data_IF_115124415565
#
_entry.id   IF_115124415565
#
_cell.length_a   1.000
_cell.length_b   1.000
_cell.length_c   1.000
_cell.angle_alpha   90.00
_cell.angle_beta   90.00
_cell.angle_gamma   90.00
#
_symmetry.space_group_name_H-M   'P 1'
#
loop_
_entity.id
_entity.type
_entity.pdbx_description
1 polymer ?
#
# COMPACT_ATOMS: atom_id res chain seq x y z
N UNK A 1 -15.53 -9.57 6.00
CA UNK A 1 -15.30 -8.74 5.11
C UNK A 1 -16.32 -8.08 6.07
N UNK A 2 -15.66 -6.51 5.84
CA UNK A 2 -15.27 -5.45 7.09
C UNK A 2 -16.92 -4.44 7.01
N UNK A 3 -18.07 -4.55 7.77
CA UNK A 3 -19.21 -3.40 7.53
C UNK A 3 -18.89 -2.27 7.08
N UNK A 4 -18.60 -1.60 5.77
CA UNK A 4 -18.69 -0.32 5.65
C UNK A 4 -20.05 0.46 5.59
N UNK A 5 -21.29 -0.03 5.77
CA UNK A 5 -22.55 0.45 5.70
C UNK A 5 -22.76 1.79 6.62
N UNK A 6 -21.56 1.87 7.72
CA UNK A 6 -21.65 2.81 8.89
C UNK A 6 -20.39 3.68 8.22
N UNK A 7 -19.75 3.80 7.43
CA UNK A 7 -18.59 4.67 7.00
C UNK A 7 -19.60 5.74 6.12
N UNK A 8 -19.51 7.21 6.73
CA UNK A 8 -19.51 7.93 5.95
C UNK A 8 -18.56 8.24 5.03
N UNK A 9 -18.73 8.44 3.93
CA UNK A 9 -17.66 8.36 2.94
C UNK A 9 -17.03 9.71 2.48
N UNK A 10 -18.35 10.90 3.16
CA UNK A 10 -18.04 12.37 2.89
C UNK A 10 -17.71 12.92 4.07
N UNK A 11 -17.67 12.33 5.03
CA UNK A 11 -17.36 13.24 6.52
C UNK A 11 -15.66 12.96 6.79
N UNK A 12 -15.00 14.69 7.05
CA UNK A 12 -13.59 14.59 7.24
C UNK A 12 -13.23 13.25 7.86
N UNK A 13 -11.73 13.02 7.61
CA UNK A 13 -11.40 11.60 7.80
C UNK A 13 -11.21 11.84 9.53
N UNK A 14 -11.41 11.12 10.10
CA UNK A 14 -11.41 11.06 11.59
C UNK A 14 -9.98 11.36 11.84
N UNK A 15 -9.43 11.74 12.87
CA UNK A 15 -7.84 11.67 13.13
C UNK A 15 -7.55 9.98 13.98
N UNK A 16 -6.35 9.55 13.23
CA UNK A 16 -6.18 8.07 14.01
C UNK A 16 -6.36 8.77 15.78
N UNK A 17 -6.29 8.42 16.43
CA UNK A 17 -5.78 8.46 17.97
C UNK A 17 -4.10 7.73 17.99
N UNK A 18 -3.56 8.24 18.61
CA UNK A 18 -2.25 7.77 18.61
C UNK A 18 -1.92 6.99 20.09
N UNK A 19 -1.16 5.83 19.85
CA UNK A 19 -1.34 4.57 21.05
C UNK A 19 0.40 4.58 20.40
N UNK A 20 1.13 4.01 21.85
CA UNK A 20 2.45 3.52 21.76
C UNK A 20 2.21 2.15 22.01
N UNK A 21 2.71 1.73 21.04
CA UNK A 21 3.31 0.39 20.16
C UNK A 21 4.13 0.22 20.07
N UNK A 22 5.30 -0.76 20.13
CA UNK A 22 6.18 -1.50 19.76
C UNK A 22 6.97 -1.28 18.22
N UNK A 23 7.80 -0.68 17.29
CA UNK A 23 7.90 -1.22 16.44
C UNK A 23 8.37 -2.80 16.37
N UNK A 24 7.72 -3.74 16.00
CA UNK A 24 7.80 -5.15 16.22
C UNK A 24 9.63 -5.28 15.02
N UNK A 25 9.08 -4.92 14.35
CA UNK A 25 10.35 -4.98 12.88
C UNK A 25 10.41 -3.60 12.28
N UNK A 26 11.52 -3.50 11.93
CA UNK A 26 11.94 -1.95 11.05
C UNK A 26 10.88 -2.40 9.44
N UNK A 27 10.60 -1.38 9.05
CA UNK A 27 9.48 -1.16 8.30
C UNK A 27 10.01 -0.30 7.48
N UNK A 28 9.71 -0.53 6.23
CA UNK A 28 9.89 0.55 4.23
C UNK A 28 8.56 -0.15 3.64
N UNK A 29 8.50 0.85 2.86
CA UNK A 29 7.71 0.90 1.53
C UNK A 29 8.45 0.30 0.08
N UNK A 30 7.88 -0.30 -0.61
CA UNK A 30 8.72 -0.05 -2.34
C UNK A 30 7.58 -0.88 -3.27
N UNK A 31 8.24 -0.17 -4.17
CA UNK A 31 7.57 -1.36 -5.39
C UNK A 31 7.98 -2.74 -5.79
N UNK A 32 6.86 -3.76 -6.36
CA UNK A 32 7.77 -4.94 -6.62
C UNK A 32 8.72 -5.17 -7.94
N UNK A 33 8.89 -4.25 -8.37
CA UNK A 33 9.79 -3.94 -9.21
C UNK A 33 10.77 -3.34 -8.52
N UNK A 34 11.18 -2.79 -7.97
CA UNK A 34 12.04 -2.10 -7.59
C UNK A 34 12.47 -2.61 -6.07
N UNK A 35 12.13 -3.65 -5.58
CA UNK A 35 12.81 -4.08 -4.64
C UNK A 35 13.90 -5.64 -5.31
N UNK A 36 15.21 -5.37 -4.30
CA UNK A 36 16.07 -6.59 -4.96
C UNK A 36 16.58 -6.92 -3.63
N UNK A 37 17.37 -8.30 -3.71
CA UNK A 37 17.68 -8.46 -2.55
C UNK A 37 19.03 -8.34 -2.16
N UNK A 38 19.55 -7.36 -2.44
CA UNK A 38 20.56 -6.44 -1.92
C UNK A 38 20.06 -5.52 -1.28
N UNK A 39 19.14 -5.13 -1.01
CA UNK A 39 18.34 -3.96 -0.11
C UNK A 39 18.42 -4.45 1.17
N UNK A 40 18.81 -5.84 1.24
CA UNK A 40 18.45 -6.46 2.92
C UNK A 40 17.28 -6.38 3.26
N UNK A 41 16.21 -6.17 2.75
CA UNK A 41 14.91 -5.97 3.48
C UNK A 41 14.05 -7.23 3.03
N UNK A 42 13.29 -7.90 3.76
CA UNK A 42 12.89 -9.19 3.54
C UNK A 42 11.54 -9.10 2.32
N UNK A 43 10.90 -9.00 1.21
CA UNK A 43 10.28 -8.95 0.58
C UNK A 43 8.71 -9.11 0.93
N UNK A 44 8.03 -8.08 1.19
CA UNK A 44 6.48 -8.01 1.88
C UNK A 44 5.33 -8.05 1.30
N UNK A 45 4.61 -9.00 0.25
CA UNK A 45 3.28 -8.79 -0.62
C UNK A 45 2.07 -8.07 0.43
N UNK A 46 1.69 -6.82 -0.03
CA UNK A 46 0.53 -6.42 0.78
C UNK A 46 -0.60 -6.41 -0.22
N UNK A 47 -0.35 -6.91 -1.49
CA UNK A 47 -2.07 -7.05 -2.48
C UNK A 47 -2.33 -7.71 -2.79
N UNK A 48 -3.51 -7.86 -3.11
CA UNK A 48 -4.36 -8.72 -3.72
C UNK A 48 -4.11 -10.01 -4.71
N UNK A 49 -3.53 -10.89 -4.13
CA UNK A 49 -3.08 -11.96 -5.34
C UNK A 49 -1.63 -11.73 -5.48
N UNK A 50 -1.37 -12.50 -5.87
CA UNK A 50 0.55 -12.75 -6.49
C UNK A 50 0.26 -12.40 -8.00
N UNK A 51 1.43 -10.99 -7.95
CA UNK A 51 1.73 -10.66 -9.45
C UNK A 51 2.24 -11.51 -9.94
N UNK A 52 1.91 -11.66 -11.82
CA UNK A 52 2.62 -12.83 -12.66
C UNK A 52 3.85 -12.26 -12.94
N UNK A 53 4.16 -10.89 -12.82
CA UNK A 53 5.46 -10.48 -13.60
C UNK A 53 6.61 -10.75 -12.22
N UNK A 54 6.14 -11.21 -11.20
CA UNK A 54 7.10 -11.34 -9.81
C UNK A 54 7.86 -12.66 -9.75
N UNK A 55 8.79 -13.19 -10.24
CA UNK A 55 9.82 -13.84 -9.75
C UNK A 55 10.45 -14.33 -8.96
N UNK A 56 10.84 -13.58 -7.93
CA UNK A 56 11.17 -13.50 -6.79
C UNK A 56 10.51 -14.42 -5.86
N UNK A 57 10.54 -15.24 -4.65
CA UNK A 57 9.73 -15.42 -3.45
C UNK A 57 9.87 -14.00 -2.64
N UNK A 58 8.28 -14.12 -1.83
CA UNK A 58 7.77 -12.80 -0.94
C UNK A 58 6.69 -13.41 -0.06
N UNK A 59 6.75 -12.88 1.37
CA UNK A 59 5.61 -13.35 2.54
C UNK A 59 4.77 -12.68 1.80
N UNK A 60 3.32 -13.36 1.85
CA UNK A 60 2.39 -12.48 1.73
C UNK A 60 1.70 -11.93 3.21
N UNK A 61 1.35 -10.85 3.19
CA UNK A 61 0.60 -10.16 4.71
C UNK A 61 -0.76 -9.75 3.79
N UNK A 62 -2.07 -11.03 3.83
CA UNK A 62 -2.90 -10.80 3.31
C UNK A 62 -4.04 -9.20 3.73
N UNK A 63 -3.83 -8.99 5.72
CA UNK A 63 -4.52 -8.49 6.46
C UNK A 63 -3.82 -6.99 5.56
N UNK A 64 -2.78 -6.83 5.33
CA UNK A 64 -2.64 -5.09 4.62
C UNK A 64 -3.33 -5.17 3.54
N UNK A 65 -3.81 -5.86 2.34
CA UNK A 65 -4.15 -5.96 1.15
C UNK A 65 -5.28 -5.68 1.59
N UNK A 66 -5.67 -4.55 0.44
CA UNK A 66 -6.87 -3.67 -0.16
C UNK A 66 -8.44 -4.47 -0.66
N UNK A 67 -8.26 -5.41 0.23
CA UNK A 67 -9.69 -6.36 0.03
C UNK A 67 -10.67 -5.41 -0.30
N UNK A 68 -11.32 -5.19 0.16
CA UNK A 68 -12.49 -4.07 -0.42
C UNK A 68 -12.51 -3.23 -1.44
N UNK A 69 -11.45 -2.80 -1.87
CA UNK A 69 -10.94 -2.24 -3.25
C UNK A 69 -11.50 -2.56 -4.28
N UNK A 70 -11.28 -4.40 -4.02
CA UNK A 70 -11.67 -4.79 -5.15
C UNK A 70 -12.61 -6.30 -5.33
N UNK A 71 -13.39 -5.89 -4.59
CA UNK A 71 -14.45 -6.74 -4.53
C UNK A 71 -16.04 -5.57 -4.35
N UNK A 72 -17.20 -6.00 -4.82
CA UNK A 72 -18.61 -5.46 -4.41
C UNK A 72 -18.80 -4.27 -4.78
N UNK A 73 -19.11 -2.94 -4.51
CA UNK A 73 -19.73 -1.98 -4.47
C UNK A 73 -18.73 -1.14 -4.84
N UNK A 74 -17.66 -1.29 -4.47
CA UNK A 74 -15.95 -0.70 -4.15
C UNK A 74 -15.27 -0.30 -5.49
N UNK A 75 -15.48 -1.83 -5.96
CA UNK A 75 -14.39 -1.97 -7.41
C UNK A 75 -14.58 -0.99 -7.90
N UNK A 76 -15.03 -0.01 -8.48
CA UNK A 76 -14.96 0.68 -9.13
C UNK A 76 -14.92 2.25 -9.50
N UNK A 77 -14.79 2.51 -7.81
CA UNK A 77 -14.46 3.82 -7.39
C UNK A 77 -13.93 3.98 -7.76
N UNK A 78 -13.56 5.79 -8.64
CA UNK A 78 -13.02 6.39 -9.15
C UNK A 78 -12.58 7.85 -8.63
N UNK A 79 -11.92 7.31 -6.96
CA UNK A 79 -11.71 8.62 -5.96
C UNK A 79 -10.66 8.08 -5.27
N UNK A 80 -9.85 8.34 -5.39
CA UNK A 80 -8.42 8.20 -4.56
C UNK A 80 -8.78 8.37 -2.76
N UNK A 81 -9.78 9.60 -2.60
CA UNK A 81 -9.88 9.75 -1.33
C UNK A 81 -11.03 9.20 -0.69
N UNK A 82 -11.95 8.62 -1.35
CA UNK A 82 -12.48 7.17 -1.07
C UNK A 82 -12.19 6.13 -0.50
N UNK A 83 -11.61 6.10 -1.57
CA UNK A 83 -10.33 4.74 -1.32
C UNK A 83 -9.46 4.77 -0.58
N UNK A 84 -8.91 5.79 -0.39
CA UNK A 84 -7.83 6.29 1.10
C UNK A 84 -8.79 5.67 2.27
N UNK A 85 -10.11 6.49 2.81
CA UNK A 85 -10.79 6.14 3.77
C UNK A 85 -11.15 4.71 3.83
N UNK A 86 -11.66 4.54 2.53
CA UNK A 86 -11.90 2.66 2.88
C UNK A 86 -11.02 1.54 3.22
N UNK A 87 -9.77 2.23 2.69
CA UNK A 87 -8.34 0.95 2.99
C UNK A 87 -7.67 1.58 4.92
N UNK A 88 -7.89 2.53 5.19
CA UNK A 88 -7.77 3.30 6.49
C UNK A 88 -8.70 2.47 7.31
N UNK A 89 -9.91 2.52 7.04
CA UNK A 89 -10.99 2.05 7.78
C UNK A 89 -10.83 0.67 8.14
N UNK A 90 -10.38 -0.41 7.05
CA UNK A 90 -9.52 -1.60 6.85
C UNK A 90 -8.53 -1.64 8.07
N UNK A 91 -7.74 -1.03 7.72
CA UNK A 91 -6.59 -0.92 9.01
C UNK A 91 -6.60 -0.50 10.26
N UNK A 92 -8.02 0.24 10.72
CA UNK A 92 -8.32 0.11 11.55
C UNK A 92 -9.16 -0.91 12.68
N UNK A 93 -9.90 -1.24 12.00
CA UNK A 93 -10.90 -2.83 11.97
C UNK A 93 -9.76 -3.69 11.97
N UNK A 94 -8.65 -4.04 11.14
CA UNK A 94 -7.92 -5.12 11.49
C UNK A 94 -6.64 -5.27 12.41
N UNK A 95 -6.01 -4.03 13.13
CA UNK A 95 -5.12 -3.15 13.35
C UNK A 95 -4.28 -4.53 14.56
N UNK A 96 -5.47 -5.00 15.48
CA UNK A 96 -4.66 -6.35 16.22
C UNK A 96 -4.31 -8.05 15.25
N UNK A 97 -4.80 -7.80 14.25
CA UNK A 97 -4.18 -9.02 13.10
C UNK A 97 -2.79 -8.26 12.47
N UNK A 98 -3.14 -7.11 11.86
CA UNK A 98 -1.82 -6.55 11.70
C UNK A 98 -0.87 -6.58 12.71
N UNK A 99 -0.67 -6.07 13.83
CA UNK A 99 0.55 -6.43 14.80
C UNK A 99 0.77 -7.33 14.53
N UNK A 100 -0.06 -8.97 15.39
CA UNK A 100 -0.17 -10.12 15.48
C UNK A 100 0.57 -10.29 13.86
N UNK A 101 0.60 -10.06 12.65
CA UNK A 101 1.26 -10.82 11.86
C UNK A 101 2.69 -10.07 11.54
N UNK A 102 2.58 -8.37 11.77
CA UNK A 102 4.01 -8.05 11.89
C UNK A 102 5.02 -8.98 12.78
N UNK A 103 4.12 -9.35 13.98
CA UNK A 103 5.30 -9.54 15.50
C UNK A 103 5.51 -11.18 15.25
N UNK A 104 4.50 -12.11 13.92
CA UNK A 104 4.88 -13.49 13.32
C UNK A 104 5.98 -12.94 12.48
N UNK A 105 6.09 -12.04 11.68
CA UNK A 105 7.07 -11.97 10.70
C UNK A 105 8.57 -11.22 11.36
N UNK A 106 8.90 -11.28 12.12
CA UNK A 106 9.81 -10.73 13.38
C UNK A 106 10.37 -11.80 14.26
N UNK A 107 9.62 -12.64 14.54
CA UNK A 107 10.20 -13.69 15.26
C UNK A 107 10.17 -15.03 14.13
N UNK A 108 9.63 -14.59 12.96
CA UNK A 108 10.36 -15.79 11.85
C UNK A 108 11.34 -15.39 11.16
N UNK A 109 11.14 -13.95 11.21
CA UNK A 109 12.88 -13.37 10.26
C UNK A 109 13.36 -12.23 11.06
N UNK A 110 14.09 -12.49 12.32
CA UNK A 110 14.48 -12.04 13.35
C UNK A 110 15.76 -10.87 12.63
N UNK A 111 15.96 -9.33 13.26
CA UNK A 111 16.83 -8.32 12.58
C UNK A 111 16.69 -8.14 11.13
N UNK A 112 15.67 -8.80 10.52
CA UNK A 112 15.62 -8.24 8.81
C UNK A 112 14.32 -7.60 9.11
N UNK A 113 15.00 -6.39 8.42
CA UNK A 113 13.58 -5.53 7.89
C UNK A 113 12.79 -5.39 7.02
N UNK A 114 11.36 -4.95 6.68
CA UNK A 114 10.59 -5.93 5.80
C UNK A 114 10.55 -4.84 5.15
N UNK A 115 10.34 -4.89 3.95
CA UNK A 115 9.56 -3.76 2.58
C UNK A 115 8.26 -4.58 2.51
N UNK A 116 7.26 -3.24 2.49
CA UNK A 116 6.15 -3.71 2.16
C UNK A 116 5.75 -3.64 0.59
N UNK A 117 5.02 -3.84 -0.10
CA UNK A 117 5.46 -4.16 -1.63
C UNK A 117 3.56 -4.01 -2.46
N UNK A 118 3.89 -3.22 -3.39
CA UNK A 118 2.83 -2.98 -3.99
C UNK A 118 3.25 -2.77 -5.33
N UNK A 119 1.70 -2.61 -6.01
CA UNK A 119 2.18 -2.67 -7.80
C UNK A 119 2.69 -0.76 -8.33
N UNK A 120 1.93 -0.01 -7.72
CA UNK A 120 1.85 0.99 -8.53
C UNK A 120 2.92 1.75 -8.42
N UNK A 121 3.48 2.57 -9.15
CA UNK A 121 4.57 4.30 -9.26
C UNK A 121 4.38 5.08 -8.26
N UNK A 122 4.51 4.87 -7.10
CA UNK A 122 4.23 5.94 -6.29
C UNK A 122 5.28 7.20 -6.87
N UNK A 123 6.52 6.81 -7.11
CA UNK A 123 7.68 8.00 -7.46
C UNK A 123 7.20 8.79 -9.03
N UNK A 124 6.14 7.76 -9.61
CA UNK A 124 5.66 8.60 -10.71
C UNK A 124 4.25 8.95 -10.53
N UNK A 125 3.97 9.89 -8.94
CA UNK A 125 2.77 10.44 -8.21
C UNK A 125 1.35 10.35 -8.13
N UNK A 126 1.79 8.45 -8.73
CA UNK A 126 0.47 7.71 -7.74
C UNK A 126 0.28 7.28 -6.50
N UNK A 127 -0.91 7.65 -6.05
CA UNK A 127 -1.28 7.17 -4.71
C UNK A 127 -1.48 6.04 -4.12
N UNK A 128 -0.94 4.71 -3.63
CA UNK A 128 -1.19 3.42 -3.40
C UNK A 128 -1.34 3.11 -1.76
N UNK A 129 -2.23 2.60 -1.55
CA UNK A 129 -2.26 1.66 -0.35
C UNK A 129 -1.27 1.79 0.28
N UNK A 130 -0.40 1.25 -0.05
CA UNK A 130 1.58 0.84 0.86
C UNK A 130 1.70 2.37 1.32
N UNK A 131 1.29 3.31 0.68
CA UNK A 131 2.06 5.11 1.35
C UNK A 131 1.00 5.25 2.47
N UNK A 132 -0.38 4.97 2.24
CA UNK A 132 -2.06 5.01 3.11
C UNK A 132 -1.16 4.18 4.49
N UNK A 133 -0.88 2.99 4.33
CA UNK A 133 -0.77 2.19 5.59
C UNK A 133 0.60 3.03 6.09
N UNK A 134 1.48 2.84 5.62
CA UNK A 134 3.22 4.48 6.54
C UNK A 134 2.49 5.47 6.70
N UNK A 135 1.66 6.26 6.19
CA UNK A 135 1.47 7.52 6.91
C UNK A 135 0.63 6.60 7.93
N UNK A 136 -0.79 5.70 8.05
CA UNK A 136 -1.65 5.23 9.17
C UNK A 136 -0.42 4.88 10.59
N UNK A 137 0.24 4.14 9.79
CA UNK A 137 1.34 3.74 11.17
C UNK A 137 2.16 4.71 11.88
N UNK A 138 2.22 5.89 10.70
CA UNK A 138 3.00 6.76 11.81
C UNK A 138 1.91 7.69 12.67
N UNK A 139 1.02 7.78 11.95
CA UNK A 139 -0.26 8.78 12.71
C UNK A 139 -0.45 7.81 13.86
N UNK A 140 -0.77 6.31 13.83
CA UNK A 140 -1.45 5.06 14.86
C UNK A 140 -0.86 4.93 15.67
N UNK A 141 0.68 4.76 15.72
CA UNK A 141 1.93 4.14 16.42
C UNK A 141 3.04 5.05 16.51
N UNK A 142 2.89 6.22 15.83
CA UNK A 142 4.32 6.96 15.54
C UNK A 142 5.48 6.37 14.63
N UNK A 143 5.46 5.49 13.97
CA UNK A 143 6.43 4.64 13.06
C UNK A 143 6.59 5.50 12.32
N UNK A 144 8.42 5.34 11.86
CA UNK A 144 8.97 5.82 10.78
C UNK A 144 8.92 4.53 9.57
N UNK A 145 8.61 4.52 8.17
CA UNK A 145 8.09 3.72 7.34
C UNK A 145 8.37 4.62 6.14
N UNK A 146 9.59 4.69 5.91
CA UNK A 146 9.92 5.66 4.59
C UNK A 146 9.87 4.34 3.52
N UNK A 147 9.51 5.11 2.13
CA UNK A 147 9.91 4.41 0.79
C UNK A 147 11.08 4.50 0.63
N UNK A 148 11.69 2.83 -0.03
CA UNK A 148 12.78 2.81 -0.05
C UNK A 148 13.03 3.56 -1.92
N UNK A 149 14.56 3.92 -2.16
CA UNK A 149 14.63 4.48 -3.36
C UNK A 149 14.58 3.59 -4.21
N UNK A 150 14.68 4.12 -5.18
CA UNK A 150 14.38 3.35 -6.53
C UNK A 150 15.74 2.96 -6.87
N UNK A 151 16.32 1.71 -6.84
CA UNK A 151 17.62 1.61 -7.77
C UNK A 151 18.06 1.94 -8.77
N UNK A 152 16.94 2.24 -10.04
CA UNK A 152 17.35 3.32 -11.00
C UNK A 152 17.52 4.84 -10.78
N UNK A 153 18.67 5.26 -10.35
CA UNK A 153 19.40 6.70 -9.97
C UNK A 153 18.28 7.54 -11.98
N UNK A 154 17.68 6.85 -12.29
CA UNK A 154 17.51 7.55 -13.80
C UNK A 154 16.03 7.48 -14.36
N UNK A 155 15.07 8.37 -14.23
CA UNK A 155 14.61 9.04 -14.90
C UNK A 155 13.12 8.38 -14.74
N UNK A 156 11.61 9.36 -14.77
CA UNK A 156 10.25 8.75 -14.58
C UNK A 156 10.06 7.75 -15.98
N UNK A 157 9.30 7.10 -16.03
CA UNK A 157 8.93 6.35 -17.34
C UNK A 157 8.00 7.40 -17.73
N UNK A 158 8.02 8.22 -19.10
CA UNK A 158 8.13 8.34 -20.42
C UNK A 158 6.47 8.97 -20.09
N UNK A 159 6.68 10.49 -21.40
CA UNK A 159 4.99 10.94 -21.17
C UNK A 159 4.40 10.13 -22.09
N UNK A 160 2.78 10.17 -21.82
CA UNK A 160 1.55 9.59 -22.08
C UNK A 160 1.81 9.90 -23.48
N UNK A 161 1.20 9.36 -24.40
CA UNK A 161 1.27 9.55 -25.78
C UNK A 161 -0.35 10.17 -25.52
N UNK A 162 -0.18 11.33 -26.33
CA UNK A 162 -1.63 12.52 -26.93
C UNK A 162 -2.67 11.53 -27.68
N UNK A 163 -3.45 11.54 -26.84
CA UNK A 163 -5.23 11.11 -27.24
C UNK A 163 -4.87 11.46 -29.17
N UNK A 164 -5.12 10.71 -30.11
CA UNK A 164 -5.86 11.18 -31.35
C UNK A 164 -6.33 12.08 -31.33
N UNK A 165 -6.36 13.66 -32.15
CA UNK A 165 -7.21 14.23 -32.11
C UNK A 165 -8.57 14.01 -33.00
N UNK A 166 -9.85 14.09 -33.01
CA UNK A 166 -10.51 13.68 -34.49
C UNK A 166 -10.39 14.12 -35.31
N UNK A 167 -10.46 13.75 -36.50
CA UNK A 167 -10.20 14.46 -37.92
C UNK A 167 -11.68 15.28 -37.58
N UNK A 168 -11.59 16.83 -38.37
CA UNK A 168 -12.36 17.44 -38.53
C UNK A 168 -13.48 17.09 -39.11
N UNK A 169 -14.22 17.14 -38.87
CA UNK A 169 -15.69 17.06 -39.58
C UNK A 169 -16.26 17.89 -40.18
N UNK A 170 -15.68 17.51 -41.56
CA UNK A 170 -16.14 18.09 -42.56
C UNK A 170 -17.45 17.89 -43.10
N UNK A 171 -18.63 18.87 -42.92
CA UNK A 171 -19.82 18.61 -43.53
C UNK A 171 -20.44 19.51 -42.37
#
# INVERSE_FOLDING_TARGET
>A
MIDLSRLDLNAPEAPAERIEVPQPLQLATTRYQNWRESSGYLPVGVTVGRPRFVRYDFVAVPVLAPHELMKGRFAKIDNIEIERKIYRERLRVREAEILAALEELAHKYPEVPAALMCFEDVNGGLDCHRRWAAEWFGQRFGWDVPELPNPAGMAPARPKKPKPEEPPTLF
#
